data_IF_709407671119
#
_entry.id   IF_709407671119
#
_cell.length_a   1.000
_cell.length_b   1.000
_cell.length_c   1.000
_cell.angle_alpha   90.00
_cell.angle_beta   90.00
_cell.angle_gamma   90.00
#
_symmetry.space_group_name_H-M   'P 1'
#
loop_
_entity.id
_entity.type
_entity.pdbx_description
1 polymer ?
#
# COMPACT_ATOMS: atom_id res chain seq x y z
N UNK A 1 -35.57 -32.46 23.28
CA UNK A 1 -34.55 -32.27 23.21
C UNK A 1 -33.35 -31.29 23.53
N UNK A 2 -33.08 -30.85 24.03
CA UNK A 2 -32.60 -29.49 24.91
C UNK A 2 -31.17 -29.25 24.08
N UNK A 3 -31.06 -28.61 23.28
CA UNK A 3 -29.69 -28.32 22.55
C UNK A 3 -29.02 -27.29 23.62
N UNK A 4 -27.83 -28.19 24.05
CA UNK A 4 -26.77 -27.54 24.68
C UNK A 4 -26.70 -25.96 24.68
N UNK A 5 -26.72 -24.92 25.19
CA UNK A 5 -26.31 -23.66 25.30
C UNK A 5 -24.81 -23.52 24.82
N UNK A 6 -24.10 -24.37 25.10
CA UNK A 6 -22.74 -24.80 24.72
C UNK A 6 -22.52 -24.65 23.37
N UNK A 7 -23.27 -25.52 22.33
CA UNK A 7 -22.93 -26.05 20.78
C UNK A 7 -23.27 -24.22 19.93
N UNK A 8 -24.54 -23.59 20.87
CA UNK A 8 -24.82 -22.30 20.05
C UNK A 8 -23.27 -21.05 20.74
N UNK A 9 -22.69 -21.21 21.23
CA UNK A 9 -21.59 -20.13 22.10
C UNK A 9 -19.86 -20.86 21.06
N UNK A 10 -20.32 -22.51 20.85
CA UNK A 10 -18.75 -22.85 20.02
C UNK A 10 -19.04 -22.10 18.47
N UNK A 11 -20.06 -22.30 17.94
CA UNK A 11 -20.61 -21.48 16.36
C UNK A 11 -20.31 -20.47 16.83
N UNK A 12 -20.72 -19.61 17.45
CA UNK A 12 -20.38 -17.87 17.90
C UNK A 12 -19.32 -17.58 17.43
N UNK A 13 -18.00 -18.01 18.27
CA UNK A 13 -17.03 -18.22 18.05
C UNK A 13 -15.67 -18.34 16.99
N UNK A 14 -16.34 -19.41 15.89
CA UNK A 14 -15.74 -19.56 14.67
C UNK A 14 -16.25 -18.39 13.86
N UNK A 15 -16.77 -17.38 14.22
CA UNK A 15 -17.05 -16.39 13.63
C UNK A 15 -16.03 -15.42 13.49
N UNK A 16 -15.17 -14.92 14.75
CA UNK A 16 -14.25 -14.35 14.84
C UNK A 16 -12.90 -14.38 14.18
N UNK A 17 -12.77 -15.41 13.36
CA UNK A 17 -11.49 -15.93 12.94
C UNK A 17 -11.56 -15.40 10.79
N UNK A 18 -10.86 -13.92 11.26
CA UNK A 18 -10.56 -13.35 10.35
C UNK A 18 -11.41 -12.09 9.37
N UNK A 19 -11.46 -11.60 10.36
CA UNK A 19 -11.26 -9.86 10.20
C UNK A 19 -9.79 -9.41 10.29
N UNK A 20 -8.67 -9.89 9.73
CA UNK A 20 -7.57 -9.17 9.66
C UNK A 20 -7.52 -8.03 8.94
N UNK A 21 -8.30 -7.29 9.57
CA UNK A 21 -7.83 -5.64 9.34
C UNK A 21 -7.26 -5.58 8.29
N UNK A 22 -7.90 -5.02 7.04
CA UNK A 22 -6.17 -4.29 6.05
C UNK A 22 -5.78 -3.37 6.93
N UNK A 23 -5.10 -3.63 7.71
CA UNK A 23 -4.60 -2.95 8.83
C UNK A 23 -3.92 -1.70 7.86
N UNK A 24 -3.97 -0.71 7.01
CA UNK A 24 -3.17 0.14 5.79
C UNK A 24 -1.86 0.72 7.28
N UNK A 25 -0.77 -0.29 6.40
CA UNK A 25 0.57 -0.04 7.19
C UNK A 25 1.04 1.16 6.12
N UNK A 26 0.30 2.25 6.85
CA UNK A 26 0.45 3.76 6.16
C UNK A 26 2.16 4.21 6.02
N UNK A 27 2.90 4.05 4.68
CA UNK A 27 3.70 4.65 4.63
C UNK A 27 2.78 5.83 4.34
N UNK A 28 3.23 6.97 4.21
CA UNK A 28 2.51 8.51 4.26
C UNK A 28 4.16 9.38 3.89
N UNK A 29 4.86 8.44 2.50
CA UNK A 29 5.08 9.69 2.19
C UNK A 29 4.61 10.93 1.36
N UNK A 30 5.30 11.99 1.26
CA UNK A 30 5.36 13.55 0.66
C UNK A 30 6.48 13.32 -0.58
N UNK A 31 6.17 13.31 -2.22
CA UNK A 31 6.75 13.17 -3.11
C UNK A 31 6.46 14.04 -3.53
N UNK A 32 7.76 14.55 -4.35
CA UNK A 32 7.39 15.81 -5.50
C UNK A 32 8.47 16.25 -6.15
N UNK A 33 8.49 16.08 -7.60
CA UNK A 33 9.72 16.33 -8.30
C UNK A 33 9.77 18.40 -8.14
N UNK A 34 8.49 18.63 -8.24
CA UNK A 34 8.60 20.21 -7.78
C UNK A 34 7.90 20.87 -6.80
N UNK A 35 8.41 22.03 -6.53
CA UNK A 35 7.34 22.46 -5.81
C UNK A 35 5.95 22.63 -6.06
N UNK A 36 5.11 21.83 -5.08
CA UNK A 36 3.65 21.57 -5.87
C UNK A 36 3.05 20.70 -5.63
N UNK A 37 3.97 19.89 -6.38
CA UNK A 37 3.35 18.34 -7.11
C UNK A 37 3.66 17.47 -5.58
N UNK A 38 3.11 17.81 -4.65
CA UNK A 38 2.84 16.74 -3.37
C UNK A 38 2.00 15.54 -3.46
N UNK A 39 2.86 14.38 -3.90
CA UNK A 39 2.46 12.91 -3.80
C UNK A 39 2.16 12.47 -3.04
N UNK A 40 1.10 11.86 -2.26
CA UNK A 40 1.29 10.73 -1.48
C UNK A 40 1.53 9.07 -1.38
N UNK A 41 2.11 8.46 -1.12
CA UNK A 41 1.86 6.78 -1.48
C UNK A 41 1.66 6.34 0.15
N UNK A 42 1.28 5.50 -0.06
CA UNK A 42 0.29 4.43 1.00
C UNK A 42 -0.11 2.99 0.40
N UNK A 43 0.44 1.77 0.89
CA UNK A 43 0.27 0.61 0.97
C UNK A 43 -0.53 -0.27 1.61
N UNK A 44 -1.48 -1.25 1.02
CA UNK A 44 -1.53 -2.66 2.04
C UNK A 44 -1.18 -3.82 1.75
N UNK A 45 -1.89 -5.09 2.06
CA UNK A 45 -1.31 -6.51 1.80
C UNK A 45 -1.64 -6.66 0.04
N UNK A 46 -2.55 -5.58 -0.58
CA UNK A 46 -2.80 -6.23 -1.85
C UNK A 46 -2.38 -5.13 -2.81
N UNK A 47 -2.10 -4.05 -2.88
CA UNK A 47 -2.22 -2.43 -3.18
C UNK A 47 -1.57 -1.45 -2.59
N UNK A 48 -0.60 -1.05 -3.90
CA UNK A 48 0.24 0.52 -3.34
C UNK A 48 -0.81 1.26 -4.27
N UNK A 49 -0.97 2.92 -3.60
CA UNK A 49 -1.55 3.66 -3.86
C UNK A 49 -0.87 5.51 -4.03
N UNK A 50 -1.13 6.15 -4.87
CA UNK A 50 -0.28 7.09 -5.48
C UNK A 50 -1.71 8.06 -5.46
N UNK A 51 -1.40 8.39 -4.52
CA UNK A 51 -2.33 10.30 -3.77
C UNK A 51 -1.91 11.45 -4.85
N UNK A 52 -2.51 12.20 -5.50
CA UNK A 52 -2.37 13.02 -6.31
C UNK A 52 -2.99 14.45 -5.60
N UNK A 53 -2.15 15.80 -5.50
CA UNK A 53 -3.21 16.80 -4.87
C UNK A 53 -4.29 17.35 -4.59
N UNK A 54 -4.76 16.92 -6.25
CA UNK A 54 -6.09 17.21 -6.88
C UNK A 54 -7.40 15.86 -6.11
N UNK A 55 -6.85 15.04 -5.35
CA UNK A 55 -7.52 14.07 -4.94
C UNK A 55 -7.95 12.73 -5.68
N UNK A 56 -7.26 12.96 -6.89
CA UNK A 56 -6.75 11.37 -7.91
C UNK A 56 -6.04 10.39 -7.19
N UNK A 57 -6.43 9.24 -7.86
CA UNK A 57 -5.52 8.07 -7.00
C UNK A 57 -5.10 7.00 -7.78
N UNK A 58 -4.16 6.61 -7.69
CA UNK A 58 -3.69 5.55 -8.54
C UNK A 58 -3.13 4.36 -7.86
N UNK A 59 -3.74 3.32 -8.67
CA UNK A 59 -3.69 2.31 -7.99
C UNK A 59 -2.79 0.95 -8.64
N UNK A 60 -2.00 0.49 -8.12
CA UNK A 60 -1.08 -0.27 -8.64
C UNK A 60 -1.21 -1.76 -8.02
N UNK A 61 -1.37 -2.78 -8.43
CA UNK A 61 -1.47 -4.21 -7.89
C UNK A 61 0.20 -4.57 -7.20
N UNK A 62 0.25 -4.99 -5.87
CA UNK A 62 1.59 -5.50 -5.46
C UNK A 62 2.09 -7.16 -6.09
N UNK A 63 2.98 -6.75 -6.58
CA UNK A 63 3.71 -8.01 -6.93
C UNK A 63 4.93 -8.98 -6.13
N UNK A 64 5.18 -8.41 -4.79
CA UNK A 64 6.16 -8.78 -3.89
C UNK A 64 5.82 -7.45 -2.96
N UNK A 65 6.21 -7.85 -1.49
CA UNK A 65 6.09 -7.27 -0.54
C UNK A 65 7.29 -8.00 0.46
N UNK A 66 8.19 -7.36 1.03
CA UNK A 66 9.36 -8.05 2.47
C UNK A 66 9.10 -6.71 2.56
N UNK A 67 10.55 -7.26 3.92
CA UNK A 67 10.96 -5.70 4.66
C UNK A 67 11.61 -5.13 4.20
N UNK A 68 12.56 -5.22 3.23
CA UNK A 68 13.11 -4.54 2.15
C UNK A 68 12.53 -3.38 1.25
N UNK A 69 11.49 -4.08 0.68
CA UNK A 69 10.60 -3.69 -0.71
C UNK A 69 9.80 -4.12 -0.93
N UNK A 70 8.84 -3.62 -1.72
CA UNK A 70 7.81 -3.37 -2.18
C UNK A 70 7.83 -3.21 -3.86
N UNK A 71 6.79 -4.25 -4.36
CA UNK A 71 7.32 -4.34 -6.24
C UNK A 71 5.70 -4.33 -6.46
N UNK A 72 5.18 -3.47 -7.39
CA UNK A 72 4.04 -3.08 -7.69
C UNK A 72 3.42 -2.58 -8.91
N UNK A 73 2.77 -2.86 -9.77
CA UNK A 73 2.32 -2.28 -11.25
C UNK A 73 1.04 -2.51 -11.72
N UNK A 74 1.18 -1.28 -12.64
CA UNK A 74 -0.35 -1.19 -13.17
C UNK A 74 -0.46 -1.16 -14.95
N UNK A 75 -1.44 -2.22 -15.20
CA UNK A 75 -1.50 -2.21 -16.75
C UNK A 75 -2.64 -0.84 -16.97
N UNK A 76 -1.83 0.41 -17.34
CA UNK A 76 -2.69 1.92 -18.06
C UNK A 76 -2.96 1.70 -18.87
N UNK A 77 -4.09 2.47 -19.60
CA UNK A 77 -4.49 2.92 -20.86
C UNK A 77 -3.37 3.02 -21.71
N UNK A 78 -2.02 3.80 -21.37
CA UNK A 78 -0.87 4.55 -21.81
C UNK A 78 0.22 3.75 -21.55
N UNK A 79 0.06 2.18 -21.21
CA UNK A 79 1.44 1.51 -21.19
C UNK A 79 1.49 0.83 -19.77
N UNK A 80 2.08 -0.18 -19.71
CA UNK A 80 2.62 -0.78 -18.33
C UNK A 80 3.77 0.71 -17.61
N UNK A 81 3.02 0.62 -16.10
CA UNK A 81 3.28 1.08 -14.74
C UNK A 81 4.14 0.81 -14.05
N UNK A 82 5.19 1.23 -12.96
CA UNK A 82 6.52 -0.08 -12.38
C UNK A 82 6.42 1.18 -11.40
N UNK A 83 6.13 0.74 -10.09
CA UNK A 83 6.82 1.32 -8.71
C UNK A 83 7.30 0.43 -8.14
N UNK A 84 8.86 1.02 -7.22
CA UNK A 84 9.54 0.28 -6.30
C UNK A 84 9.42 0.85 -4.67
N UNK A 85 9.43 0.62 -4.08
CA UNK A 85 9.75 1.25 -2.76
C UNK A 85 10.63 0.35 -2.03
N UNK A 86 11.51 1.34 -1.79
CA UNK A 86 13.21 0.20 -0.78
C UNK A 86 12.84 1.15 0.41
N UNK A 87 12.87 -0.04 1.30
CA UNK A 87 12.87 0.51 2.99
C UNK A 87 14.57 0.45 3.33
N UNK A 88 15.41 1.41 3.49
CA UNK A 88 16.42 1.28 4.28
C UNK A 88 16.16 1.15 5.36
N UNK A 89 17.37 1.29 6.51
CA UNK A 89 17.18 1.43 7.79
C UNK A 89 16.84 3.29 8.04
N UNK A 90 17.48 3.87 7.06
CA UNK A 90 17.42 5.37 7.73
C UNK A 90 16.86 5.96 6.67
N UNK A 91 16.07 5.63 5.46
CA UNK A 91 15.58 6.45 4.08
C UNK A 91 14.62 5.66 3.92
N UNK A 92 13.54 6.05 3.21
CA UNK A 92 12.62 5.63 2.13
C UNK A 92 12.33 6.12 0.36
N UNK A 93 12.91 5.23 -0.21
CA UNK A 93 12.78 5.66 -1.66
C UNK A 93 11.47 4.76 -2.48
N UNK A 94 10.92 5.58 -3.18
CA UNK A 94 9.52 5.26 -4.00
C UNK A 94 10.56 5.64 -5.38
N UNK A 95 10.82 4.55 -6.30
CA UNK A 95 10.99 4.90 -7.79
C UNK A 95 10.25 4.45 -8.58
N UNK A 96 9.43 5.20 -9.67
CA UNK A 96 8.51 5.36 -10.22
C UNK A 96 8.87 4.87 -11.87
N UNK A 97 8.46 4.21 -12.45
CA UNK A 97 8.84 3.95 -14.23
C UNK A 97 7.58 4.05 -14.23
N UNK A 98 7.28 4.78 -15.80
CA UNK A 98 6.33 4.79 -16.71
C UNK A 98 6.82 5.30 -18.30
N UNK A 99 6.17 4.56 -19.33
CA UNK A 99 6.37 5.06 -20.45
C UNK A 99 7.13 6.48 -20.92
N UNK A 100 6.76 7.21 -20.08
CA UNK A 100 6.75 8.85 -20.96
C UNK A 100 7.86 9.63 -19.43
N UNK A 101 8.11 9.35 -18.18
CA UNK A 101 8.54 9.55 -17.26
C UNK A 101 9.20 8.39 -16.27
N UNK A 102 10.55 8.57 -15.84
CA UNK A 102 10.91 7.90 -14.92
C UNK A 102 11.32 9.13 -13.39
N UNK A 103 11.31 8.82 -12.09
CA UNK A 103 11.59 9.10 -11.05
C UNK A 103 11.45 8.71 -9.86
N UNK A 104 12.68 9.23 -9.00
CA UNK A 104 13.20 8.77 -7.67
C UNK A 104 12.79 9.77 -6.47
N UNK A 105 11.38 9.10 -5.38
CA UNK A 105 11.50 10.14 -4.45
C UNK A 105 11.76 9.99 -3.50
N UNK A 106 13.22 10.70 -2.86
CA UNK A 106 13.85 9.87 -1.07
C UNK A 106 13.57 11.18 -0.01
N UNK A 107 12.23 11.54 0.33
CA UNK A 107 11.81 12.15 0.91
C UNK A 107 10.53 11.59 1.96
N UNK A 108 10.64 10.27 1.57
CA UNK A 108 9.81 9.07 2.21
C UNK A 108 10.04 9.02 3.75
N UNK A 109 9.07 9.42 4.62
CA UNK A 109 9.96 8.52 5.73
C UNK A 109 8.08 7.66 6.38
N UNK A 110 8.15 6.42 6.96
CA UNK A 110 7.93 6.06 7.57
C UNK A 110 6.66 6.04 8.52
N UNK A 111 5.90 6.18 8.56
CA UNK A 111 4.92 6.81 9.59
C UNK A 111 4.54 5.39 10.36
N UNK A 112 5.26 4.86 11.79
CA UNK A 112 4.27 4.07 12.40
C UNK A 112 3.29 4.44 13.10
N UNK A 113 2.04 4.32 12.97
CA UNK A 113 0.95 4.36 13.75
C UNK A 113 0.71 3.17 15.07
#
# INVERSE_FOLDING_TARGET
MKIKPIILYLLLFSIQISASENKMVKLKCESGAYPGQVKRWSYNQKNLIEFYPNGYKRVYDIKTINEKYILAKEDAKRGMYYVSINFNDNNINVSVETPLVKYTDNKCTKLNL
#
